data_IF_124796776069
#
_entry.id   IF_124796776069
#
_cell.length_a   1.000
_cell.length_b   1.000
_cell.length_c   1.000
_cell.angle_alpha   90.00
_cell.angle_beta   90.00
_cell.angle_gamma   90.00
#
_symmetry.space_group_name_H-M   'P 1'
#
loop_
_entity.id
_entity.type
_entity.pdbx_description
1 polymer ?
#
# COMPACT_ATOMS: atom_id res chain seq x y z
N UNK A 1 28.07 31.17 4.99
CA UNK A 1 28.91 30.82 5.70
C UNK A 1 28.73 31.40 7.09
N UNK A 2 28.63 32.66 7.18
CA UNK A 2 28.77 33.48 8.06
C UNK A 2 27.57 33.79 8.51
N UNK A 3 26.08 33.65 7.94
CA UNK A 3 24.96 33.28 8.39
C UNK A 3 24.40 32.12 9.55
N UNK A 4 25.54 31.10 9.37
CA UNK A 4 25.06 30.19 10.19
C UNK A 4 26.07 29.73 11.16
N UNK A 5 27.19 30.57 11.11
CA UNK A 5 28.17 30.41 12.35
C UNK A 5 27.38 31.33 13.60
N UNK A 6 26.08 32.22 13.94
CA UNK A 6 24.93 32.88 14.29
C UNK A 6 24.32 31.32 15.44
N UNK A 7 24.12 30.24 14.75
CA UNK A 7 23.58 28.69 14.87
C UNK A 7 24.53 28.16 15.69
N UNK A 8 24.23 27.93 17.23
CA UNK A 8 25.08 26.69 18.10
C UNK A 8 24.43 25.92 17.60
N UNK A 9 25.36 24.64 17.07
CA UNK A 9 25.08 23.04 16.48
C UNK A 9 25.39 22.70 18.32
N UNK A 10 24.17 21.41 18.59
CA UNK A 10 24.66 20.68 19.51
C UNK A 10 24.62 19.14 19.40
N UNK A 11 25.17 18.45 19.50
CA UNK A 11 25.51 16.86 19.13
C UNK A 11 23.85 16.40 20.14
N UNK A 12 23.03 15.69 20.12
CA UNK A 12 21.83 14.93 20.65
C UNK A 12 22.46 12.95 20.60
N UNK A 13 22.72 12.86 21.73
CA UNK A 13 23.20 11.89 21.57
C UNK A 13 21.52 10.95 22.27
N UNK A 14 21.12 9.76 21.04
CA UNK A 14 19.88 9.38 21.21
C UNK A 14 20.75 7.28 21.90
N UNK A 15 20.13 7.34 22.58
CA UNK A 15 20.23 5.50 22.94
C UNK A 15 19.20 5.16 23.98
N UNK A 16 18.56 3.91 23.29
CA UNK A 16 18.27 3.17 22.68
C UNK A 16 18.19 3.68 21.19
N UNK A 17 18.60 3.43 20.13
CA UNK A 17 18.31 4.01 19.17
C UNK A 17 18.13 3.67 18.04
N UNK A 18 17.41 3.39 16.77
CA UNK A 18 17.70 2.86 15.08
C UNK A 18 17.48 3.61 14.02
N UNK A 19 18.13 3.32 12.70
CA UNK A 19 17.79 3.86 11.43
C UNK A 19 17.19 2.62 11.03
N UNK A 20 15.85 3.54 10.38
CA UNK A 20 15.63 2.66 9.52
C UNK A 20 15.48 2.66 7.90
N UNK A 21 16.04 2.61 7.00
CA UNK A 21 15.49 3.26 5.25
C UNK A 21 14.77 2.11 4.90
N UNK A 22 14.21 2.65 4.10
CA UNK A 22 12.92 1.62 3.12
C UNK A 22 13.40 2.72 1.42
N UNK A 23 13.69 1.81 1.00
CA UNK A 23 13.79 1.97 -0.53
C UNK A 23 12.87 1.34 -1.47
N UNK A 24 12.06 0.43 -0.51
CA UNK A 24 11.30 -0.69 -1.95
C UNK A 24 10.00 -0.69 -0.47
N UNK A 25 8.96 -0.79 -1.02
CA UNK A 25 8.03 -1.79 -0.32
C UNK A 25 7.95 -3.25 0.24
N UNK A 26 8.93 -3.83 -0.28
CA UNK A 26 9.35 -5.31 -0.12
C UNK A 26 10.19 -4.95 1.34
N UNK A 27 11.05 -4.06 1.65
CA UNK A 27 12.19 -3.96 2.63
C UNK A 27 10.84 -2.95 3.84
N UNK A 28 9.68 -2.56 3.86
CA UNK A 28 8.68 -2.16 4.47
C UNK A 28 8.07 -3.10 5.06
N UNK A 29 7.35 -4.48 3.82
CA UNK A 29 7.24 -5.82 4.16
C UNK A 29 8.45 -6.36 5.30
N UNK A 30 8.88 -6.69 4.81
CA UNK A 30 10.40 -7.00 5.86
C UNK A 30 10.22 -7.04 6.68
N UNK A 31 10.41 -5.31 7.18
CA UNK A 31 10.43 -5.32 8.83
C UNK A 31 9.23 -5.34 9.16
N UNK A 32 7.79 -5.68 8.70
CA UNK A 32 6.92 -6.10 9.53
C UNK A 32 6.19 -7.19 9.75
N UNK A 33 6.70 -7.82 9.10
CA UNK A 33 6.34 -9.08 8.89
C UNK A 33 7.96 -10.13 9.52
N UNK A 34 8.99 -9.89 9.37
CA UNK A 34 10.00 -10.66 9.95
C UNK A 34 11.10 -9.92 10.80
N UNK A 35 11.16 -8.82 10.87
CA UNK A 35 12.34 -8.17 11.90
C UNK A 35 11.32 -7.31 12.57
N UNK A 36 10.02 -7.30 12.61
CA UNK A 36 9.46 -6.55 14.09
C UNK A 36 9.66 -6.89 15.23
N UNK A 37 10.38 -8.13 15.21
CA UNK A 37 10.94 -8.37 16.72
C UNK A 37 12.45 -8.07 17.07
N UNK A 38 12.94 -7.28 16.32
CA UNK A 38 14.55 -6.62 16.86
C UNK A 38 13.63 -5.29 17.02
N UNK A 39 12.34 -4.52 16.55
CA UNK A 39 12.28 -3.20 17.38
C UNK A 39 11.11 -3.51 18.55
N UNK A 40 11.58 -4.85 19.17
CA UNK A 40 10.17 -4.32 20.05
C UNK A 40 10.61 -3.18 21.54
N UNK A 41 12.03 -2.66 21.74
CA UNK A 41 12.49 -1.69 22.76
C UNK A 41 11.57 -0.36 22.24
N UNK A 42 10.79 -0.42 20.92
CA UNK A 42 9.61 0.25 20.19
C UNK A 42 8.50 -0.01 20.65
N UNK A 43 7.88 -0.97 21.34
CA UNK A 43 7.03 -1.35 21.07
C UNK A 43 6.01 -1.51 20.08
N UNK A 44 6.85 -2.02 19.16
CA UNK A 44 6.45 -2.68 17.99
C UNK A 44 6.21 -4.11 18.01
N UNK A 45 4.90 -4.23 17.13
CA UNK A 45 4.14 -5.52 16.91
C UNK A 45 3.62 -6.10 15.77
N UNK A 46 3.84 -6.65 15.45
CA UNK A 46 3.60 -7.67 14.25
C UNK A 46 1.71 -7.53 13.68
N UNK A 47 1.03 -7.32 14.50
CA UNK A 47 -0.30 -7.27 14.38
C UNK A 47 -0.82 -5.88 15.85
N UNK A 48 -1.24 -4.87 15.05
CA UNK A 48 -1.61 -3.59 16.30
C UNK A 48 -3.15 -3.32 15.87
N UNK A 49 -4.23 -3.58 16.57
CA UNK A 49 -5.57 -2.99 15.96
C UNK A 49 -6.25 -4.06 15.23
N UNK A 50 -6.73 -5.05 15.14
CA UNK A 50 -7.25 -6.24 14.19
C UNK A 50 -6.75 -7.00 15.06
N UNK A 51 -7.39 -8.72 14.08
CA UNK A 51 -6.75 -9.70 14.46
C UNK A 51 -5.79 -10.25 14.48
N UNK A 52 -5.25 -10.80 15.32
CA UNK A 52 -3.94 -11.68 15.53
C UNK A 52 -3.23 -12.46 14.82
N UNK A 53 -2.15 -12.50 14.61
CA UNK A 53 -1.27 -13.79 12.98
C UNK A 53 -0.15 -13.92 13.49
N UNK A 54 0.27 -15.37 13.48
CA UNK A 54 1.56 -15.68 13.22
C UNK A 54 2.18 -15.48 11.68
N UNK A 55 1.31 -15.09 10.57
CA UNK A 55 1.22 -15.57 9.39
C UNK A 55 1.52 -14.33 8.50
N UNK A 56 1.25 -13.53 9.19
CA UNK A 56 0.92 -11.91 8.20
C UNK A 56 1.06 -10.73 9.72
N UNK A 57 1.10 -9.87 8.98
CA UNK A 57 1.66 -8.38 9.43
C UNK A 57 0.24 -7.37 9.47
N UNK A 58 -0.56 -6.68 10.13
CA UNK A 58 -1.63 -5.80 10.00
C UNK A 58 -1.53 -4.89 11.11
N UNK A 59 -1.45 -3.33 10.65
CA UNK A 59 -1.86 -2.65 11.09
C UNK A 59 -3.44 -1.70 11.18
N UNK A 60 -4.44 -1.43 12.12
CA UNK A 60 -5.47 -1.18 12.15
C UNK A 60 -6.37 -1.86 10.52
N UNK A 61 -6.39 -3.08 10.95
CA UNK A 61 -7.17 -3.80 9.46
C UNK A 61 -8.26 -5.01 10.12
N UNK A 62 -9.06 -5.23 9.07
CA UNK A 62 -10.45 -5.95 9.67
C UNK A 62 -9.94 -7.03 8.38
N UNK A 63 -10.26 -8.45 9.34
CA UNK A 63 -10.08 -9.47 7.69
C UNK A 63 -11.13 -9.97 8.22
N UNK A 64 -12.87 -10.10 7.80
CA UNK A 64 -13.94 -11.13 7.97
C UNK A 64 -13.41 -12.36 7.67
N UNK A 65 -14.14 -13.11 8.84
CA UNK A 65 -14.04 -14.50 8.63
C UNK A 65 -14.41 -15.31 7.51
N UNK A 66 -13.16 -16.16 7.04
CA UNK A 66 -13.65 -16.67 5.34
C UNK A 66 -12.72 -16.35 4.63
N UNK A 67 -11.82 -15.13 5.00
CA UNK A 67 -10.80 -14.50 4.05
C UNK A 67 -9.53 -15.13 4.58
N UNK A 68 -9.11 -15.79 3.18
CA UNK A 68 -7.77 -16.23 3.43
C UNK A 68 -6.44 -15.03 3.12
N UNK A 69 -5.60 -15.03 3.84
CA UNK A 69 -4.42 -14.37 3.98
C UNK A 69 -2.98 -15.38 3.74
N UNK A 70 -2.41 -14.49 2.28
CA UNK A 70 -0.73 -15.16 2.60
C UNK A 70 0.16 -15.08 3.60
N UNK A 71 1.12 -16.00 3.73
CA UNK A 71 2.08 -15.75 4.57
C UNK A 71 2.93 -14.24 3.94
N UNK A 72 3.38 -14.09 4.62
CA UNK A 72 4.28 -12.56 4.98
C UNK A 72 3.48 -11.44 4.08
N UNK A 73 2.50 -11.19 4.72
CA UNK A 73 1.47 -10.29 3.85
C UNK A 73 1.22 -9.11 5.17
N UNK A 74 1.45 -7.35 4.07
CA UNK A 74 0.88 -6.91 5.33
C UNK A 74 0.37 -5.82 4.84
N UNK A 75 -0.80 -5.34 5.78
CA UNK A 75 -1.96 -4.81 5.70
C UNK A 75 -2.25 -3.65 6.78
N UNK A 76 -2.55 -2.85 6.27
CA UNK A 76 -2.74 -0.73 7.15
C UNK A 76 -4.14 -0.22 6.35
N UNK A 77 -4.78 -0.05 7.51
CA UNK A 77 -5.46 0.38 7.18
C UNK A 77 -6.60 -0.14 6.10
N UNK A 78 -7.33 -1.16 5.87
CA UNK A 78 -7.78 -1.88 4.99
C UNK A 78 -9.01 -2.55 5.51
N UNK A 79 -9.86 -2.95 4.71
CA UNK A 79 -10.54 -3.95 5.07
C UNK A 79 -10.71 -5.15 3.59
N UNK A 80 -10.47 -6.50 4.36
CA UNK A 80 -10.98 -7.74 3.65
C UNK A 80 -12.05 -8.45 3.59
N UNK A 81 -13.11 -8.48 2.66
CA UNK A 81 -14.00 -8.68 2.89
C UNK A 81 -14.70 -9.93 1.96
N UNK A 82 -15.65 -10.83 3.09
CA UNK A 82 -16.64 -11.49 1.41
C UNK A 82 -15.57 -12.60 1.28
N UNK A 83 -14.87 -13.51 1.87
CA UNK A 83 -14.29 -14.42 1.26
C UNK A 83 -12.90 -14.01 0.72
N UNK A 84 -12.31 -13.11 0.56
CA UNK A 84 -11.54 -12.63 -0.67
C UNK A 84 -10.00 -13.37 -0.36
N UNK A 85 -9.56 -13.44 -1.03
CA UNK A 85 -7.83 -14.26 -0.95
C UNK A 85 -6.85 -12.87 -1.32
N UNK A 86 -5.96 -12.93 -0.32
CA UNK A 86 -4.51 -12.24 -0.48
C UNK A 86 -3.44 -13.17 -0.85
N UNK A 87 -2.97 -12.72 -1.75
CA UNK A 87 -1.78 -13.70 -1.87
C UNK A 87 -0.61 -13.35 -0.73
N UNK A 88 0.33 -14.60 -1.14
CA UNK A 88 1.57 -14.22 -0.02
C UNK A 88 2.48 -12.93 -0.38
N UNK A 89 2.86 -12.27 0.40
CA UNK A 89 3.95 -11.16 -0.16
C UNK A 89 3.13 -10.02 -0.35
N UNK A 90 1.93 -10.15 -0.33
CA UNK A 90 1.38 -9.08 -0.70
C UNK A 90 1.29 -7.69 0.41
N UNK A 91 1.29 -6.56 -0.16
CA UNK A 91 1.08 -5.16 0.97
C UNK A 91 -0.61 -4.58 0.71
N UNK A 92 -1.38 -4.39 1.73
CA UNK A 92 -2.75 -3.57 1.28
C UNK A 92 -2.45 -2.42 1.86
N UNK A 93 -3.33 -0.93 1.54
CA UNK A 93 -2.87 -0.01 2.35
C UNK A 93 -3.88 0.71 1.20
N UNK A 94 -4.85 1.12 2.62
CA UNK A 94 -6.01 2.15 2.54
C UNK A 94 -6.65 1.59 1.20
N UNK A 95 -7.65 -0.04 1.17
CA UNK A 95 -8.58 -0.43 0.22
C UNK A 95 -9.21 -1.59 1.10
N UNK A 96 -10.43 -1.46 0.41
CA UNK A 96 -11.27 -2.31 0.92
C UNK A 96 -11.71 -3.58 -0.99
N UNK A 97 -11.03 -4.88 -0.08
CA UNK A 97 -11.15 -6.28 -0.75
C UNK A 97 -12.19 -6.71 -0.65
N UNK A 98 -12.96 -7.04 -1.34
CA UNK A 98 -14.81 -7.42 -0.82
C UNK A 98 -14.49 -8.48 -2.47
N UNK A 99 -14.61 -9.92 -2.31
CA UNK A 99 -14.91 -11.02 -2.88
C UNK A 99 -13.76 -10.66 -4.13
N UNK A 100 -12.88 -10.35 -3.76
CA UNK A 100 -11.70 -10.44 -5.13
C UNK A 100 -10.38 -11.60 -4.38
N UNK A 101 -9.76 -11.93 -5.49
CA UNK A 101 -8.51 -12.29 -5.10
C UNK A 101 -7.23 -11.60 -5.81
N UNK A 102 -6.50 -11.21 -4.67
CA UNK A 102 -5.16 -10.22 -4.92
C UNK A 102 -4.03 -10.98 -4.79
N UNK A 103 -3.51 -10.82 -6.33
CA UNK A 103 -1.99 -11.45 -6.10
C UNK A 103 -1.10 -11.63 -5.29
N UNK A 104 -0.23 -12.46 -5.23
CA UNK A 104 1.30 -12.51 -4.50
C UNK A 104 2.14 -11.25 -5.21
N UNK A 105 2.84 -11.12 -3.95
CA UNK A 105 3.98 -10.08 -4.34
C UNK A 105 3.43 -8.83 -5.27
N UNK A 106 2.19 -8.06 -4.08
CA UNK A 106 2.17 -6.86 -5.35
C UNK A 106 1.80 -5.73 -4.35
N UNK A 107 1.48 -4.77 -4.10
CA UNK A 107 1.36 -3.31 -3.00
C UNK A 107 -0.27 -3.40 -3.92
N UNK A 108 -1.50 -3.01 -3.34
CA UNK A 108 -2.58 -2.04 -3.60
C UNK A 108 -2.45 -0.99 -2.79
N UNK A 109 -2.49 -0.09 -3.43
CA UNK A 109 -2.51 1.65 -2.24
C UNK A 109 -3.14 2.08 -2.73
N UNK A 110 -4.97 2.76 -1.72
CA UNK A 110 -5.94 2.92 -2.05
C UNK A 110 -5.70 4.65 -2.03
N UNK A 111 -5.86 5.45 -2.75
CA UNK A 111 -5.86 6.81 -2.04
C UNK A 111 -7.57 7.58 -2.79
N UNK A 112 -7.76 8.72 -2.18
CA UNK A 112 -8.86 9.64 -2.29
C UNK A 112 -8.26 10.39 -3.00
N UNK A 113 -8.81 11.02 -4.28
CA UNK A 113 -8.28 12.45 -5.08
C UNK A 113 -9.30 13.63 -4.40
N UNK A 114 -8.76 14.53 -4.46
CA UNK A 114 -9.10 16.45 -3.89
C UNK A 114 -10.44 16.20 -4.42
N UNK A 115 -10.83 15.61 -5.56
CA UNK A 115 -11.75 16.02 -6.62
C UNK A 115 -13.50 14.86 -6.33
N UNK A 116 -12.58 14.35 -5.32
CA UNK A 116 -14.19 13.14 -4.79
C UNK A 116 -13.86 11.55 -5.02
N UNK A 117 -13.12 11.60 -6.74
CA UNK A 117 -12.38 10.23 -6.80
C UNK A 117 -11.64 9.10 -6.23
N UNK A 118 -11.69 8.31 -6.90
CA UNK A 118 -10.11 7.62 -6.36
C UNK A 118 -9.47 6.71 -7.40
N UNK A 119 -8.46 6.19 -6.96
CA UNK A 119 -7.16 5.46 -7.58
C UNK A 119 -6.83 4.53 -6.54
N UNK A 120 -6.27 3.30 -6.66
CA UNK A 120 -5.62 2.31 -6.53
C UNK A 120 -4.30 1.95 -7.44
N UNK A 121 -3.15 2.38 -6.59
CA UNK A 121 -1.74 1.78 -6.99
C UNK A 121 -1.82 0.78 -6.99
N UNK A 122 -1.40 -0.27 -8.05
CA UNK A 122 -0.90 -1.69 -8.02
C UNK A 122 0.37 -1.10 -8.58
N UNK A 123 1.29 -1.99 -8.19
CA UNK A 123 2.84 -2.37 -8.57
C UNK A 123 3.68 -3.51 -7.18
N UNK A 124 4.76 -4.09 -8.41
CA UNK A 124 5.19 -5.15 -7.10
C UNK A 124 5.84 -4.82 -6.04
N UNK A 125 6.34 -5.39 -5.15
CA UNK A 125 6.74 -5.33 -3.83
C UNK A 125 8.57 -5.17 -3.75
N UNK A 126 8.97 -5.21 -5.04
CA UNK A 126 10.30 -4.62 -5.54
C UNK A 126 10.61 -3.65 -6.21
N UNK A 127 9.52 -2.78 -6.82
CA UNK A 127 9.78 -2.07 -8.06
C UNK A 127 10.22 -0.89 -7.37
N UNK A 128 11.04 -0.58 -8.25
CA UNK A 128 11.42 1.03 -8.12
C UNK A 128 10.83 2.11 -8.42
N UNK A 129 9.98 2.90 -8.23
CA UNK A 129 9.35 3.99 -8.88
C UNK A 129 10.31 4.74 -9.98
N UNK A 130 11.98 5.05 -9.50
CA UNK A 130 12.62 5.96 -10.60
C UNK A 130 13.11 5.18 -11.60
N UNK A 131 12.70 3.72 -12.05
CA UNK A 131 12.94 2.90 -12.70
C UNK A 131 11.47 2.51 -13.72
N UNK A 132 11.75 2.26 -15.45
CA UNK A 132 11.13 2.52 -15.95
C UNK A 132 10.26 0.78 -15.90
N UNK A 133 10.24 0.25 -14.85
CA UNK A 133 9.54 -1.11 -14.95
C UNK A 133 8.37 -1.17 -13.89
N UNK A 134 7.44 -2.29 -14.10
CA UNK A 134 6.41 -2.41 -13.80
C UNK A 134 6.16 -3.97 -13.01
N UNK A 135 6.14 -4.38 -11.96
CA UNK A 135 5.94 -5.86 -11.93
C UNK A 135 6.62 -6.47 -11.76
N UNK A 136 8.13 -5.95 -12.17
CA UNK A 136 9.20 -6.59 -12.63
C UNK A 136 9.73 -6.83 -14.51
N UNK A 137 8.94 -6.22 -14.62
CA UNK A 137 8.63 -5.99 -16.20
C UNK A 137 8.77 -4.45 -17.36
N UNK A 138 9.04 -4.44 -18.35
CA UNK A 138 9.33 -2.94 -18.76
C UNK A 138 8.06 -2.45 -19.02
N UNK A 139 7.90 -1.08 -18.18
CA UNK A 139 7.27 -0.47 -18.68
C UNK A 139 6.68 -0.12 -20.13
N UNK A 140 7.47 0.01 -21.42
CA UNK A 140 6.94 -0.38 -23.11
C UNK A 140 5.98 -1.31 -23.16
N UNK A 141 5.84 -1.92 -22.32
CA UNK A 141 4.67 -2.70 -22.99
C UNK A 141 3.23 -1.89 -22.72
N UNK A 142 3.00 -1.43 -21.69
CA UNK A 142 2.11 -0.57 -21.60
C UNK A 142 2.18 0.83 -22.23
N UNK A 143 3.32 1.52 -22.53
CA UNK A 143 3.56 2.80 -23.00
C UNK A 143 5.13 3.29 -22.63
N UNK A 144 5.43 4.67 -23.42
CA UNK A 144 6.97 5.19 -22.78
C UNK A 144 6.81 6.41 -21.83
N UNK A 145 7.74 5.99 -20.74
CA UNK A 145 7.37 6.71 -19.57
C UNK A 145 8.73 6.90 -19.17
N UNK A 146 9.54 7.84 -18.54
CA UNK A 146 11.36 7.69 -18.36
C UNK A 146 11.00 6.81 -16.65
N UNK A 147 10.24 6.94 -15.91
CA UNK A 147 10.20 5.64 -14.88
C UNK A 147 8.54 5.50 -14.47
N UNK A 148 8.50 4.57 -13.60
CA UNK A 148 7.14 4.18 -12.89
C UNK A 148 6.22 5.40 -12.23
N UNK A 149 7.19 6.32 -11.43
CA UNK A 149 7.03 7.73 -10.67
C UNK A 149 6.07 8.42 -12.01
N UNK A 150 6.20 8.66 -13.40
CA UNK A 150 5.86 9.19 -13.92
C UNK A 150 4.78 8.82 -14.83
N UNK A 151 5.06 7.31 -15.04
CA UNK A 151 3.82 6.46 -15.61
C UNK A 151 2.47 6.80 -15.47
N UNK A 152 1.62 7.42 -16.27
CA UNK A 152 0.23 7.45 -16.28
C UNK A 152 -0.79 6.40 -16.78
N UNK A 153 -0.17 5.30 -15.69
CA UNK A 153 -1.06 3.88 -15.89
C UNK A 153 -2.54 3.60 -15.15
N UNK A 154 -2.39 4.36 -13.81
CA UNK A 154 -3.42 3.97 -12.80
C UNK A 154 -4.46 4.83 -12.99
N UNK A 155 -5.53 3.79 -13.11
CA UNK A 155 -7.38 4.14 -13.65
C UNK A 155 -7.56 5.43 -12.47
N UNK A 156 -7.89 6.46 -12.65
CA UNK A 156 -8.65 7.06 -12.09
C UNK A 156 -10.77 6.53 -11.42
N UNK A 157 -11.18 6.54 -10.75
CA UNK A 157 -12.41 5.64 -10.35
C UNK A 157 -13.55 6.55 -9.59
N UNK A 158 -14.72 6.37 -10.22
CA UNK A 158 -15.55 6.93 -9.22
C UNK A 158 -15.98 6.41 -8.01
N UNK A 159 -15.33 5.28 -7.56
CA UNK A 159 -15.31 4.30 -6.30
C UNK A 159 -14.18 3.53 -6.36
N UNK A 160 -14.26 3.73 -5.08
CA UNK A 160 -12.64 2.36 -4.23
C UNK A 160 -13.01 1.42 -4.72
N UNK A 161 -14.11 0.48 -4.58
CA UNK A 161 -14.72 -0.66 -5.13
C UNK A 161 -14.10 -0.82 -6.68
N UNK A 162 -14.42 0.14 -7.75
CA UNK A 162 -13.77 -0.03 -9.29
C UNK A 162 -12.70 0.49 -9.67
N UNK A 163 -11.78 1.31 -8.34
CA UNK A 163 -10.65 1.36 -8.25
C UNK A 163 -9.61 -0.13 -8.37
N UNK A 164 -9.83 -0.51 -7.37
CA UNK A 164 -9.17 -1.87 -6.90
C UNK A 164 -9.83 -3.32 -8.01
N UNK A 165 -11.18 -2.70 -8.86
CA UNK A 165 -11.15 -3.57 -9.84
C UNK A 165 -10.14 -3.07 -11.00
N UNK A 166 -10.10 -1.66 -11.73
CA UNK A 166 -9.24 -1.52 -12.09
C UNK A 166 -7.92 -1.67 -12.32
N UNK A 167 -7.54 -1.81 -10.67
CA UNK A 167 -5.77 -2.08 -10.46
C UNK A 167 -5.41 -3.59 -10.55
N UNK A 168 -6.11 -4.36 -9.99
CA UNK A 168 -6.25 -5.89 -10.79
C UNK A 168 -6.00 -6.11 -11.86
N UNK A 169 -7.31 -4.90 -13.14
CA UNK A 169 -7.01 -5.02 -14.49
C UNK A 169 -5.41 -4.84 -15.39
N UNK A 170 -5.18 -3.85 -14.30
CA UNK A 170 -3.94 -3.00 -15.02
C UNK A 170 -2.12 -4.30 -14.35
N UNK A 171 -3.00 -5.11 -13.49
CA UNK A 171 -1.70 -6.29 -12.77
C UNK A 171 -2.27 -7.69 -14.45
N UNK A 172 -3.37 -8.12 -14.38
CA UNK A 172 -3.86 -8.94 -15.51
C UNK A 172 -3.29 -7.94 -16.82
N UNK A 173 -3.03 -7.31 -17.68
CA UNK A 173 -2.61 -6.20 -18.21
C UNK A 173 -1.60 -6.17 -18.56
N UNK A 174 -0.26 -6.14 -17.39
CA UNK A 174 0.78 -6.31 -17.02
C UNK A 174 1.53 -8.00 -17.46
N UNK A 175 0.41 -8.57 -17.32
CA UNK A 175 0.45 -10.12 -17.49
C UNK A 175 0.46 -10.95 -19.13
N UNK A 176 -0.35 -9.69 -19.36
CA UNK A 176 -0.79 -9.98 -21.01
C UNK A 176 -2.05 -10.82 -20.81
N UNK A 177 -3.02 -10.51 -20.09
CA UNK A 177 -4.67 -11.07 -19.86
C UNK A 177 -5.66 -10.23 -19.49
N UNK A 178 -5.08 -8.90 -19.01
CA UNK A 178 -6.24 -8.04 -19.15
C UNK A 178 -6.79 -7.59 -19.81
N UNK A 179 -8.43 -6.88 -19.50
CA UNK A 179 -9.00 -5.81 -20.05
C UNK A 179 -8.29 -4.72 -20.91
N UNK A 180 -7.39 -4.16 -22.21
CA UNK A 180 -6.54 -3.20 -22.53
C UNK A 180 -7.81 -2.42 -23.00
N UNK A 181 -8.99 -2.51 -23.74
CA UNK A 181 -10.07 -1.71 -24.21
C UNK A 181 -10.12 -0.27 -22.68
N UNK A 182 -10.33 -1.31 -21.97
CA UNK A 182 -11.15 -0.87 -20.76
C UNK A 182 -10.10 0.21 -19.89
N UNK A 183 -8.68 -0.19 -20.35
CA UNK A 183 -7.83 0.00 -19.26
C UNK A 183 -7.51 1.68 -20.43
N UNK A 184 -7.40 1.32 -21.87
CA UNK A 184 -7.15 2.83 -22.92
C UNK A 184 -7.84 3.53 -22.88
N UNK A 185 -9.39 2.87 -22.42
CA UNK A 185 -10.90 4.09 -22.72
C UNK A 185 -11.03 5.22 -20.88
N UNK A 186 -9.74 4.52 -19.57
CA UNK A 186 -9.95 4.91 -18.59
C UNK A 186 -9.47 6.39 -18.95
N UNK A 187 -9.65 7.11 -17.96
CA UNK A 187 -8.61 8.46 -17.47
C UNK A 187 -7.67 7.53 -16.58
N UNK A 188 -6.27 8.23 -16.56
CA UNK A 188 -5.34 7.67 -15.70
C UNK A 188 -5.01 8.91 -15.17
N UNK A 189 -3.68 8.21 -14.13
CA UNK A 189 -3.19 8.95 -13.31
C UNK A 189 -1.41 8.45 -13.18
N UNK A 190 -0.68 9.36 -12.58
CA UNK A 190 0.76 8.58 -12.50
C UNK A 190 0.86 8.44 -10.96
N UNK A 191 2.07 7.40 -10.54
CA UNK A 191 2.40 8.00 -8.87
C UNK A 191 2.22 9.51 -8.64
N UNK A 192 3.34 10.44 -8.74
CA UNK A 192 3.62 11.90 -9.07
C UNK A 192 2.11 12.60 -8.85
N UNK A 193 1.44 11.73 -9.93
CA UNK A 193 -0.05 12.98 -9.38
C UNK A 193 -1.31 12.57 -8.61
N UNK A 194 -1.01 11.35 -8.83
CA UNK A 194 -1.99 11.04 -7.67
C UNK A 194 -1.32 11.44 -6.32
N UNK A 195 -0.37 11.12 -5.77
CA UNK A 195 0.27 11.72 -4.64
C UNK A 195 0.11 13.05 -4.88
N UNK A 196 0.05 14.06 -5.34
CA UNK A 196 0.27 15.19 -5.32
C UNK A 196 -1.72 15.42 -4.95
N UNK A 197 -2.31 14.86 -6.08
CA UNK A 197 -4.01 15.07 -5.81
C UNK A 197 -4.76 14.59 -4.86
N UNK A 198 -3.99 13.72 -3.91
CA UNK A 198 -4.14 13.18 -2.26
C UNK A 198 -5.24 14.09 -1.60
N UNK A 199 -6.38 13.30 -1.54
CA UNK A 199 -6.94 14.43 -0.01
C UNK A 199 -6.97 13.70 1.23
N UNK A 200 -5.63 14.34 1.42
CA UNK A 200 -5.33 14.04 3.04
C UNK A 200 -6.26 13.67 3.87
N UNK A 201 -7.06 14.60 4.07
CA UNK A 201 -8.56 14.57 4.83
C UNK A 201 -8.88 13.42 5.19
N UNK A 202 -9.25 13.13 4.04
CA UNK A 202 -9.83 11.80 3.81
C UNK A 202 -9.37 10.57 4.29
N UNK A 203 -8.21 10.94 3.99
CA UNK A 203 -7.62 9.51 4.30
C UNK A 203 -7.06 8.95 6.20
N UNK A 204 -7.10 10.26 6.56
CA UNK A 204 -7.13 10.60 8.20
C UNK A 204 -8.22 10.15 8.41
N UNK A 205 -9.83 10.81 8.27
CA UNK A 205 -10.65 10.35 8.69
C UNK A 205 -11.11 8.75 8.35
N UNK A 206 -10.70 8.33 7.30
CA UNK A 206 -10.82 6.76 7.09
C UNK A 206 -10.01 6.21 7.85
N UNK A 207 -8.46 6.17 8.28
CA UNK A 207 -7.51 5.65 9.55
C UNK A 207 -8.75 5.69 10.67
N UNK A 208 -9.48 6.98 11.06
CA UNK A 208 -9.54 7.04 12.35
C UNK A 208 -11.26 6.00 12.43
N UNK A 209 -11.94 6.05 11.26
CA UNK A 209 -13.25 5.01 11.26
C UNK A 209 -13.07 3.64 11.39
N UNK A 210 -12.11 3.57 10.64
CA UNK A 210 -11.65 2.15 10.55
C UNK A 210 -10.84 1.33 12.29
N UNK A 211 -10.21 2.16 12.77
CA UNK A 211 -9.75 1.91 13.90
C UNK A 211 -10.50 1.84 14.84
N UNK A 212 -11.97 2.39 14.65
CA UNK A 212 -12.97 1.85 15.92
C UNK A 212 -13.92 0.17 15.43
N UNK A 213 -13.77 0.38 14.33
CA UNK A 213 -14.13 -1.41 13.83
C UNK A 213 -12.85 -2.13 14.14
N UNK A 214 -11.59 -1.92 14.19
CA UNK A 214 -10.48 -2.69 14.11
C UNK A 214 -10.44 -2.97 15.85
N UNK A 215 -10.73 -2.09 16.46
CA UNK A 215 -10.81 -1.92 17.87
C UNK A 215 -12.31 -2.92 18.44
N UNK A 216 -13.13 -3.07 18.14
CA UNK A 216 -14.37 -3.69 18.36
C UNK A 216 -14.22 -5.49 18.13
N UNK A 217 -13.89 -5.52 16.80
CA UNK A 217 -13.08 -6.63 16.41
C UNK A 217 -11.78 -7.42 17.68
N UNK A 218 -10.77 -6.61 17.76
CA UNK A 218 -9.97 -7.10 18.62
C UNK A 218 -10.46 -7.37 20.05
N UNK A 219 -11.14 -6.44 21.09
CA UNK A 219 -12.46 -7.01 21.83
C UNK A 219 -12.94 -8.33 22.04
N UNK A 220 -13.59 -9.21 20.81
CA UNK A 220 -14.01 -10.02 20.44
C UNK A 220 -13.29 -11.35 20.74
N UNK A 221 -12.17 -11.32 20.33
CA UNK A 221 -11.38 -12.39 20.29
C UNK A 221 -10.98 -12.97 22.00
#
# INVERSE_FOLDING_TARGET
WDALHAFRMRLLRLSPAAFIHFGTTRELRALMTEDVKQYAFLDWKRCVLGRASERYALNNAVVEHGCEIGADCYLEDSYVLEQSRVGAGAVLSHVTVRDREVPADVALHGLRLCDGRFVVRVYGAGDNPKEATFLGEPLARLGEWPSLWEAEIYPVCGTLEQAVDAALNLYALARGEGDRAAWETAERTSLRASFNAADTRFILDWEASLRETAQAEALLE
#
